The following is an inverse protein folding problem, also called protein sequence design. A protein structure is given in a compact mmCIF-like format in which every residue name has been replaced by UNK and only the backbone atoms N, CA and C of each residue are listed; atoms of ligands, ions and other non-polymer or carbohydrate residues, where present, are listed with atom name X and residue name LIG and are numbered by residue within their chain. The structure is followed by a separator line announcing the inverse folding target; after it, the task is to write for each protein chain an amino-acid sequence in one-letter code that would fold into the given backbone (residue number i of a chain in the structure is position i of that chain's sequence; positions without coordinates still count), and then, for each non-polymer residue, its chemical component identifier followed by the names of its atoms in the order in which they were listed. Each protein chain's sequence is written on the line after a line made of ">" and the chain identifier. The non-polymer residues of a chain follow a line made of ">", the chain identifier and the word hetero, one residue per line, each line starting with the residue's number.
data_IF_361313954163
#
_entry.id   IF_361313954163
#
_cell.length_a   1.000
_cell.length_b   1.000
_cell.length_c   1.000
_cell.angle_alpha   90.00
_cell.angle_beta   90.00
_cell.angle_gamma   90.00
#
_symmetry.space_group_name_H-M   'P 1'
#
loop_
_entity.id
_entity.type
_entity.pdbx_description
1 polymer ?
#
# COMPACT_ATOMS: atom_id res chain seq x y z
N UNK A 1 7.69 -17.28 -29.20
CA UNK A 1 7.53 -16.91 -30.54
C UNK A 1 6.58 -15.87 -30.94
N UNK A 2 6.85 -14.88 -31.19
CA UNK A 2 5.99 -13.86 -31.75
C UNK A 2 5.46 -14.10 -33.52
N UNK A 3 4.48 -13.71 -33.73
CA UNK A 3 3.49 -14.21 -34.83
C UNK A 3 2.49 -12.62 -35.05
N UNK A 4 2.46 -12.53 -36.56
CA UNK A 4 1.56 -11.47 -37.09
C UNK A 4 0.91 -12.14 -38.44
N UNK A 5 -0.65 -12.26 -38.04
CA UNK A 5 -1.43 -13.26 -38.92
C UNK A 5 -1.90 -12.19 -39.89
N UNK A 6 -1.55 -11.07 -40.41
CA UNK A 6 -1.99 -9.76 -41.13
C UNK A 6 -0.96 -10.15 -42.20
N UNK A 7 0.61 -10.35 -41.69
CA UNK A 7 1.57 -10.57 -42.77
C UNK A 7 1.37 -12.32 -42.64
N UNK A 8 0.99 -13.30 -42.08
CA UNK A 8 1.96 -14.48 -41.64
C UNK A 8 3.10 -14.79 -41.18
N UNK A 9 3.42 -13.48 -40.59
CA UNK A 9 5.02 -13.09 -40.28
C UNK A 9 5.16 -13.87 -38.76
N UNK A 10 6.50 -14.34 -38.56
CA UNK A 10 6.59 -14.87 -36.96
C UNK A 10 8.49 -15.11 -37.09
N UNK A 11 8.86 -14.48 -35.77
CA UNK A 11 9.93 -14.37 -35.23
C UNK A 11 10.25 -15.10 -33.46
N UNK A 12 11.41 -15.05 -33.41
CA UNK A 12 11.99 -15.34 -31.95
C UNK A 12 12.14 -13.93 -31.02
N UNK A 13 12.68 -13.40 -32.13
CA UNK A 13 13.14 -11.74 -31.08
C UNK A 13 12.06 -10.71 -31.07
N UNK A 14 11.67 -9.88 -29.95
CA UNK A 14 10.71 -9.41 -29.56
C UNK A 14 11.02 -7.71 -30.75
N UNK A 15 12.59 -7.60 -30.51
CA UNK A 15 13.00 -6.43 -31.39
C UNK A 15 12.57 -6.28 -33.08
N UNK A 16 12.72 -7.51 -33.52
CA UNK A 16 12.56 -7.53 -34.76
C UNK A 16 10.69 -7.83 -35.11
N UNK A 17 9.94 -8.08 -34.34
CA UNK A 17 8.64 -8.28 -34.15
C UNK A 17 7.98 -7.06 -33.68
N UNK A 18 8.27 -5.70 -33.17
CA UNK A 18 8.42 -4.20 -32.55
C UNK A 18 8.29 -3.79 -34.17
N UNK A 19 9.80 -3.51 -34.99
CA UNK A 19 10.59 -3.32 -36.27
C UNK A 19 9.21 -4.00 -37.77
N UNK A 20 9.11 -5.13 -37.32
CA UNK A 20 7.98 -5.67 -37.98
C UNK A 20 6.74 -5.16 -38.33
N UNK A 21 6.01 -4.43 -37.59
CA UNK A 21 4.86 -3.90 -37.28
C UNK A 21 5.18 -2.43 -37.42
N UNK A 22 6.28 -1.51 -36.90
CA UNK A 22 6.21 0.11 -37.81
C UNK A 22 6.56 0.11 -39.73
N UNK A 23 6.92 -1.37 -39.94
CA UNK A 23 7.22 -1.12 -41.67
C UNK A 23 6.32 -1.06 -42.48
N UNK A 24 6.76 -0.29 -43.62
CA UNK A 24 5.84 0.29 -44.36
C UNK A 24 4.77 -1.03 -44.77
N UNK A 25 5.71 -2.35 -44.97
CA UNK A 25 5.17 -3.27 -45.29
C UNK A 25 3.71 -3.69 -44.52
N UNK A 26 4.47 -4.10 -43.52
CA UNK A 26 3.02 -4.02 -42.95
C UNK A 26 1.83 -2.96 -42.59
N UNK A 27 2.40 -1.71 -42.54
CA UNK A 27 1.12 -1.01 -42.55
C UNK A 27 0.68 -0.93 -43.86
N UNK A 28 0.88 -0.92 -45.04
CA UNK A 28 0.60 -0.80 -46.23
C UNK A 28 -0.47 -2.61 -46.59
N UNK A 29 -0.57 -3.43 -45.70
CA UNK A 29 -1.08 -4.50 -45.79
C UNK A 29 -2.03 -4.40 -44.57
N UNK A 30 -1.73 -3.88 -43.80
CA UNK A 30 -3.09 -3.57 -42.54
C UNK A 30 -4.30 -2.48 -43.10
N UNK A 31 -3.42 -1.54 -43.88
CA UNK A 31 -4.53 -0.58 -44.33
C UNK A 31 -5.38 -1.22 -45.45
N UNK A 32 -4.71 -1.85 -46.53
CA UNK A 32 -5.39 -2.59 -47.24
C UNK A 32 -6.75 -3.91 -46.85
N UNK A 33 -6.45 -4.69 -45.75
CA UNK A 33 -7.04 -4.97 -44.87
C UNK A 33 -8.25 -4.77 -44.18
N UNK A 34 -8.16 -2.89 -43.95
CA UNK A 34 -8.91 -2.34 -43.35
C UNK A 34 -9.83 -1.79 -44.47
N UNK A 35 -9.93 -1.29 -45.55
CA UNK A 35 -10.17 -0.87 -46.36
C UNK A 35 -11.25 -1.85 -47.19
N UNK A 36 -11.08 -3.52 -46.82
CA UNK A 36 -12.18 -4.29 -47.79
C UNK A 36 -13.12 -4.57 -46.85
N UNK A 37 -13.18 -3.70 -45.34
CA UNK A 37 -14.35 -3.97 -44.45
C UNK A 37 -15.36 -3.15 -44.01
N UNK A 38 -15.02 -2.30 -44.73
CA UNK A 38 -15.90 -0.86 -44.57
C UNK A 38 -17.02 -0.97 -45.00
N UNK A 39 -18.04 -1.19 -44.08
CA UNK A 39 -19.70 -1.48 -44.00
C UNK A 39 -20.11 -1.42 -42.76
N UNK A 40 -19.80 -0.69 -42.28
CA UNK A 40 -20.93 -0.17 -40.96
C UNK A 40 -19.90 0.04 -39.12
N UNK A 41 -20.62 1.22 -38.75
CA UNK A 41 -19.40 2.46 -38.51
C UNK A 41 -19.62 2.28 -36.76
N UNK A 42 -19.56 0.92 -36.33
CA UNK A 42 -19.42 0.57 -35.05
C UNK A 42 -18.08 -0.13 -34.79
N UNK A 43 -17.88 -0.65 -35.80
CA UNK A 43 -16.80 -2.03 -35.91
C UNK A 43 -14.92 -1.97 -35.34
N UNK A 44 -14.85 -0.19 -36.18
CA UNK A 44 -13.55 0.38 -35.79
C UNK A 44 -13.08 0.63 -34.62
N UNK A 45 -14.00 1.25 -33.88
CA UNK A 45 -13.69 1.86 -32.29
C UNK A 45 -13.60 -0.14 -31.22
N UNK A 46 -14.70 -0.79 -32.01
CA UNK A 46 -14.26 -2.49 -31.20
C UNK A 46 -12.82 -3.01 -31.26
N UNK A 47 -12.65 -2.47 -32.72
CA UNK A 47 -11.11 -3.55 -33.14
C UNK A 47 -9.40 -3.20 -32.46
N UNK A 48 -9.89 -1.71 -32.27
CA UNK A 48 -9.16 -0.72 -31.81
C UNK A 48 -9.19 -1.01 -30.41
N UNK A 49 -10.10 -1.26 -29.73
CA UNK A 49 -10.47 -1.37 -28.40
C UNK A 49 -9.98 -3.18 -28.26
N UNK A 50 -9.99 -4.40 -28.98
CA UNK A 50 -9.55 -5.52 -29.02
C UNK A 50 -7.80 -5.72 -29.09
N UNK A 51 -7.62 -4.98 -30.17
CA UNK A 51 -5.73 -4.82 -30.02
C UNK A 51 -5.22 -4.73 -28.79
N UNK A 52 -5.92 -3.16 -28.07
CA UNK A 52 -5.80 -2.92 -27.02
C UNK A 52 -5.12 -3.26 -26.19
N UNK A 53 -6.55 -4.25 -25.75
CA UNK A 53 -6.77 -5.41 -24.73
C UNK A 53 -5.86 -6.83 -24.95
N UNK A 54 -5.50 -7.43 -26.25
CA UNK A 54 -4.63 -8.26 -26.74
C UNK A 54 -3.47 -7.53 -26.30
N UNK A 55 -2.41 -6.62 -26.84
CA UNK A 55 -1.27 -6.00 -26.53
C UNK A 55 -1.37 -6.39 -24.45
N UNK A 56 -2.67 -5.63 -23.56
CA UNK A 56 -2.80 -5.81 -22.53
C UNK A 56 -2.13 -6.94 -21.81
N UNK A 57 -3.09 -8.05 -22.15
CA UNK A 57 -3.20 -9.53 -22.08
C UNK A 57 -2.28 -9.89 -22.14
N UNK A 58 -0.77 -9.62 -23.38
CA UNK A 58 0.16 -10.06 -23.79
C UNK A 58 1.26 -9.69 -22.74
N UNK A 59 1.53 -8.09 -22.16
CA UNK A 59 1.85 -7.86 -21.41
C UNK A 59 1.79 -8.10 -19.91
N UNK A 60 0.92 -8.88 -19.52
CA UNK A 60 0.72 -9.23 -18.64
C UNK A 60 0.89 -10.83 -18.18
N UNK A 61 1.01 -11.46 -19.44
CA UNK A 61 1.32 -13.07 -19.30
C UNK A 61 2.70 -13.03 -19.39
N UNK A 62 3.65 -11.83 -19.63
CA UNK A 62 5.19 -11.86 -19.69
C UNK A 62 5.37 -11.35 -18.30
N UNK A 63 5.22 -10.90 -18.19
CA UNK A 63 5.18 -10.17 -16.44
C UNK A 63 4.65 -11.41 -15.43
N UNK A 64 3.81 -11.92 -15.74
CA UNK A 64 3.82 -13.27 -14.73
C UNK A 64 4.42 -14.00 -15.10
N UNK A 65 5.04 -14.41 -16.17
CA UNK A 65 6.33 -15.42 -16.67
C UNK A 65 7.49 -15.02 -15.72
N UNK A 66 7.77 -13.60 -15.85
CA UNK A 66 8.84 -12.97 -15.39
C UNK A 66 9.21 -13.23 -13.46
N UNK A 67 7.57 -12.71 -13.04
CA UNK A 67 7.57 -12.84 -11.82
C UNK A 67 7.87 -14.38 -10.82
N UNK A 68 7.49 -15.49 -11.84
CA UNK A 68 7.30 -17.17 -11.95
C UNK A 68 9.19 -17.56 -11.99
N UNK A 69 9.72 -16.93 -12.93
CA UNK A 69 10.56 -17.07 -12.86
C UNK A 69 11.72 -16.78 -12.06
N UNK A 70 11.40 -15.01 -11.17
CA UNK A 70 11.77 -14.49 -10.27
C UNK A 70 11.87 -15.22 -8.58
N UNK A 71 10.56 -15.78 -8.46
CA UNK A 71 9.79 -16.23 -7.43
C UNK A 71 10.62 -18.13 -7.35
N UNK A 72 10.80 -18.75 -8.32
CA UNK A 72 11.96 -19.84 -8.48
C UNK A 72 12.67 -19.71 -8.17
N UNK A 73 13.63 -18.37 -8.21
CA UNK A 73 15.48 -18.26 -8.23
C UNK A 73 15.34 -17.82 -6.74
N UNK A 74 14.43 -17.04 -6.12
CA UNK A 74 14.29 -16.94 -4.65
C UNK A 74 14.14 -17.74 -3.93
N UNK A 75 13.19 -19.16 -4.28
CA UNK A 75 13.05 -20.60 -3.66
C UNK A 75 14.05 -21.18 -3.62
N UNK A 76 14.83 -20.90 -4.59
CA UNK A 76 16.09 -21.89 -4.87
C UNK A 76 17.56 -21.44 -4.00
N UNK A 77 17.30 -20.03 -3.63
CA UNK A 77 18.39 -19.37 -2.72
C UNK A 77 17.91 -19.17 -1.40
N UNK A 78 16.84 -19.79 -1.05
CA UNK A 78 16.75 -20.36 0.30
C UNK A 78 16.77 -21.42 0.85
N UNK A 79 15.87 -22.48 -0.06
CA UNK A 79 16.54 -23.94 0.55
C UNK A 79 18.24 -24.08 0.31
N UNK A 80 19.06 -23.06 -0.14
CA UNK A 80 20.86 -23.53 -0.61
C UNK A 80 21.23 -22.39 1.04
N UNK A 81 19.94 -22.14 1.74
CA UNK A 81 20.54 -21.28 3.17
C UNK A 81 20.09 -22.68 4.28
N UNK A 82 21.30 -23.15 4.48
CA UNK A 82 21.37 -24.18 5.49
C UNK A 82 21.27 -23.29 6.96
N UNK A 83 20.37 -23.94 7.91
CA UNK A 83 20.58 -23.39 9.00
C UNK A 83 22.05 -22.66 10.00
N UNK A 84 22.78 -21.42 10.23
CA UNK A 84 23.60 -21.46 10.61
C UNK A 84 23.85 -22.01 12.08
N UNK A 85 23.84 -22.92 12.27
CA UNK A 85 24.56 -23.86 13.56
C UNK A 85 25.65 -23.13 14.20
N UNK A 86 25.77 -22.35 14.68
CA UNK A 86 27.43 -21.41 15.52
C UNK A 86 27.10 -22.39 16.14
N UNK A 87 27.36 -23.51 16.92
CA UNK A 87 28.28 -24.61 17.61
C UNK A 87 29.66 -24.29 17.73
N UNK A 88 29.78 -22.93 18.63
CA UNK A 88 31.38 -22.96 19.04
C UNK A 88 31.56 -23.70 20.79
N UNK A 89 31.82 -25.05 19.99
CA UNK A 89 32.59 -25.46 20.90
C UNK A 89 34.26 -24.93 21.41
N UNK A 90 34.39 -23.99 21.97
CA UNK A 90 36.01 -23.54 22.10
C UNK A 90 36.14 -23.49 23.05
N UNK A 91 36.25 -24.55 23.93
CA UNK A 91 36.86 -24.26 25.39
C UNK A 91 38.55 -23.68 25.18
N UNK A 92 38.50 -22.16 25.39
CA UNK A 92 39.83 -21.73 25.69
C UNK A 92 39.59 -20.93 26.93
N UNK A 93 40.50 -21.27 27.70
CA UNK A 93 40.77 -20.56 28.77
C UNK A 93 41.47 -19.18 28.40
N UNK A 94 40.73 -18.07 28.51
CA UNK A 94 41.75 -16.48 28.41
C UNK A 94 41.53 -15.83 29.87
N UNK A 95 42.20 -16.06 29.96
CA UNK A 95 42.91 -15.09 31.78
C UNK A 95 42.69 -13.33 31.01
N UNK A 96 41.54 -12.52 31.37
CA UNK A 96 41.99 -11.45 31.29
C UNK A 96 41.36 -10.68 32.38
N UNK A 97 43.13 -9.59 32.62
CA UNK A 97 42.77 -8.96 34.04
C UNK A 97 42.62 -7.02 33.69
N UNK A 98 41.90 -7.55 34.86
CA UNK A 98 41.22 -6.26 35.02
C UNK A 98 40.71 -4.85 33.66
N UNK A 99 39.52 -5.16 33.31
CA UNK A 99 38.65 -4.40 32.33
C UNK A 99 37.43 -4.48 32.92
N UNK A 100 36.68 -3.71 32.58
CA UNK A 100 35.17 -3.46 33.49
C UNK A 100 34.44 -4.15 32.32
N UNK A 101 33.51 -5.34 32.53
CA UNK A 101 32.34 -6.34 31.85
C UNK A 101 31.85 -5.24 31.61
N UNK A 102 30.74 -4.61 30.79
CA UNK A 102 29.95 -4.00 30.46
C UNK A 102 28.63 -5.20 29.92
N UNK A 103 28.14 -6.17 30.33
CA UNK A 103 27.51 -6.67 30.04
C UNK A 103 26.41 -5.95 29.14
N UNK A 104 26.66 -5.81 28.09
CA UNK A 104 25.19 -5.66 26.88
C UNK A 104 24.02 -6.43 27.25
N UNK A 105 23.29 -6.08 28.30
CA UNK A 105 22.44 -7.05 28.17
C UNK A 105 21.42 -6.85 26.72
N UNK A 106 21.79 -7.48 25.97
CA UNK A 106 20.49 -7.26 24.71
C UNK A 106 19.27 -8.02 24.81
N UNK A 107 18.50 -7.29 25.71
CA UNK A 107 17.63 -7.83 25.52
C UNK A 107 16.11 -7.64 24.47
N UNK A 108 16.24 -9.02 23.88
CA UNK A 108 15.76 -9.27 22.58
C UNK A 108 14.27 -9.35 22.80
N UNK A 109 13.63 -7.90 22.88
CA UNK A 109 12.23 -7.67 22.85
C UNK A 109 11.74 -8.82 21.67
N UNK A 110 10.79 -9.72 21.68
CA UNK A 110 9.81 -10.38 20.61
C UNK A 110 8.71 -9.56 20.81
N UNK A 111 8.45 -8.87 19.48
CA UNK A 111 7.37 -7.38 19.40
C UNK A 111 6.75 -8.61 18.57
N UNK A 112 5.61 -8.78 19.12
CA UNK A 112 4.32 -9.73 17.79
C UNK A 112 3.70 -7.87 17.18
N UNK A 113 3.93 -7.98 15.70
CA UNK A 113 2.66 -7.12 15.52
C UNK A 113 1.53 -7.22 15.10
N UNK A 114 0.28 -6.54 15.51
CA UNK A 114 -0.68 -6.40 15.19
C UNK A 114 -1.23 -6.84 13.79
N UNK A 115 -2.28 -7.31 13.15
CA UNK A 115 -2.78 -7.10 11.82
C UNK A 115 -3.43 -5.93 12.02
N UNK A 116 -3.43 -5.03 10.87
CA UNK A 116 -4.17 -3.63 9.92
C UNK A 116 -5.77 -4.04 10.85
N UNK A 117 -6.39 -3.16 11.38
CA UNK A 117 -7.76 -2.95 11.91
C UNK A 117 -7.94 -3.53 13.26
N UNK A 118 -6.78 -4.51 13.86
CA UNK A 118 -7.03 -4.81 15.13
C UNK A 118 -6.23 -4.14 15.97
N UNK A 119 -6.02 -2.76 16.04
CA UNK A 119 -5.39 -1.44 16.63
C UNK A 119 -6.26 -1.35 17.83
N UNK A 120 -5.49 -0.45 18.91
CA UNK A 120 -6.41 0.16 20.03
C UNK A 120 -5.75 1.44 20.53
N UNK A 121 -6.61 1.91 20.88
CA UNK A 121 -6.13 3.27 21.47
C UNK A 121 -5.89 3.70 23.27
N UNK A 122 -5.75 2.15 24.16
CA UNK A 122 -5.38 2.13 25.23
C UNK A 122 -3.72 2.71 25.89
N UNK A 123 -3.14 2.71 24.72
CA UNK A 123 -1.57 3.06 24.77
C UNK A 123 -1.55 4.87 24.72
N UNK A 124 -2.79 5.45 24.19
CA UNK A 124 -2.92 6.76 24.40
C UNK A 124 -2.66 7.28 25.48
N UNK A 125 -2.08 8.73 26.13
CA UNK A 125 -2.34 9.03 27.32
C UNK A 125 -3.44 10.36 26.83
N UNK A 126 -4.05 10.76 28.26
CA UNK A 126 -4.95 11.73 28.33
C UNK A 126 -4.48 13.11 27.49
N UNK A 127 -2.99 13.19 27.69
CA UNK A 127 -2.49 14.13 27.49
C UNK A 127 -2.68 14.38 25.80
N UNK A 128 -2.49 13.27 25.40
CA UNK A 128 -2.26 13.47 24.13
C UNK A 128 -3.97 13.11 23.36
N UNK A 129 -4.56 12.51 23.81
CA UNK A 129 -5.82 12.46 24.02
C UNK A 129 -6.13 13.79 23.83
N UNK A 130 -6.80 14.82 24.53
CA UNK A 130 -7.30 15.75 24.77
C UNK A 130 -6.49 16.63 23.73
N UNK A 131 -5.27 16.89 23.00
CA UNK A 131 -4.85 17.29 21.85
C UNK A 131 -4.92 17.06 20.95
N UNK A 132 -5.52 16.27 20.62
CA UNK A 132 -6.47 15.19 19.49
C UNK A 132 -8.01 15.89 19.26
N UNK A 133 -8.40 15.88 20.87
CA UNK A 133 -9.70 16.41 20.52
C UNK A 133 -9.75 17.80 20.21
N UNK A 134 -9.28 18.68 21.27
CA UNK A 134 -9.08 19.75 20.76
C UNK A 134 -8.45 20.18 19.58
N UNK A 135 -7.86 19.29 18.34
CA UNK A 135 -7.44 20.15 16.78
C UNK A 135 -8.59 19.69 15.98
N UNK A 136 -9.25 19.67 15.91
CA UNK A 136 -10.59 18.78 15.36
C UNK A 136 -10.26 18.74 13.69
N UNK A 137 -9.60 19.58 12.63
CA UNK A 137 -9.21 19.34 11.55
C UNK A 137 -7.90 18.69 11.33
N UNK A 138 -7.34 18.44 12.66
CA UNK A 138 -6.01 17.61 12.23
C UNK A 138 -5.94 16.08 13.16
N UNK A 139 -7.59 15.90 13.86
CA UNK A 139 -7.51 14.82 14.80
C UNK A 139 -7.70 13.53 14.06
N UNK A 140 -7.65 13.14 12.78
CA UNK A 140 -7.56 11.71 11.68
C UNK A 140 -6.14 11.97 11.50
N UNK A 141 -5.27 12.67 11.45
CA UNK A 141 -4.08 13.08 10.97
C UNK A 141 -3.21 12.63 12.66
N UNK A 142 -3.45 13.37 14.12
CA UNK A 142 -2.78 13.06 14.74
C UNK A 142 -2.90 11.84 15.31
N UNK A 143 -3.91 11.06 15.26
CA UNK A 143 -4.54 9.73 15.46
C UNK A 143 -3.75 9.06 14.51
N UNK A 144 -3.78 8.86 13.53
CA UNK A 144 -3.21 7.93 12.75
C UNK A 144 -1.38 7.71 13.22
N UNK A 145 -0.73 8.78 13.03
CA UNK A 145 0.37 8.90 14.15
C UNK A 145 0.61 7.87 15.02
N UNK A 146 -0.07 8.39 16.35
CA UNK A 146 -0.06 7.72 17.77
C UNK A 146 -0.85 6.55 17.87
N UNK A 147 -1.84 6.23 16.62
CA UNK A 147 -1.93 4.71 16.48
C UNK A 147 -0.81 3.56 16.04
N UNK A 148 -0.08 4.35 14.73
CA UNK A 148 0.14 3.47 13.57
C UNK A 148 1.98 3.67 13.65
N UNK A 149 2.37 4.88 13.90
CA UNK A 149 3.83 5.45 14.20
C UNK A 149 3.78 5.71 15.46
N UNK A 150 3.49 5.19 16.89
CA UNK A 150 3.77 5.96 18.23
C UNK A 150 5.24 4.77 18.14
N UNK A 151 6.66 5.11 18.24
CA UNK A 151 7.60 4.69 18.76
C UNK A 151 7.25 3.07 20.17
N UNK A 152 6.12 4.13 21.04
CA UNK A 152 6.13 3.68 22.64
C UNK A 152 5.08 2.34 22.38
N UNK A 153 4.38 2.46 21.22
CA UNK A 153 3.38 1.06 21.08
C UNK A 153 4.19 0.45 19.22
N UNK A 154 4.94 -0.31 19.23
CA UNK A 154 5.43 -0.73 17.98
C UNK A 154 4.86 -1.69 17.36
N UNK A 155 3.54 -2.23 18.40
CA UNK A 155 2.82 -3.48 17.76
C UNK A 155 1.61 -3.15 16.66
N UNK A 156 1.48 -1.66 16.74
CA UNK A 156 0.82 -1.40 15.86
C UNK A 156 1.36 -0.27 14.74
N UNK A 157 2.64 -0.97 14.71
CA UNK A 157 3.49 -0.39 13.29
C UNK A 157 3.07 -1.36 12.21
N UNK A 158 1.35 -1.21 11.77
CA UNK A 158 1.21 -2.36 10.47
C UNK A 158 0.84 -1.52 9.09
N UNK A 159 1.07 -0.26 9.15
CA UNK A 159 0.49 -0.08 7.69
C UNK A 159 1.27 0.80 7.42
N UNK A 160 1.97 0.90 6.25
CA UNK A 160 3.12 1.79 5.33
C UNK A 160 2.61 1.76 3.10
N UNK A 161 3.02 2.99 3.42
CA UNK A 161 2.61 3.77 1.72
C UNK A 161 3.88 4.18 1.49
N UNK A 162 4.80 3.37 0.82
CA UNK A 162 5.95 3.85 0.40
C UNK A 162 6.39 4.45 -0.82
N UNK A 163 5.65 3.79 -2.05
CA UNK A 163 5.49 4.49 -3.05
C UNK A 163 4.03 5.02 -3.45
N UNK A 164 3.63 6.64 -3.55
CA UNK A 164 2.74 6.86 -4.10
C UNK A 164 2.15 7.12 -5.17
N UNK A 165 3.05 6.06 -6.28
CA UNK A 165 2.97 6.06 -7.79
C UNK A 165 2.03 5.11 -7.96
N UNK A 166 2.49 3.92 -6.67
CA UNK A 166 1.23 2.84 -7.18
C UNK A 166 0.23 2.73 -6.10
N UNK A 167 -0.47 2.06 -7.09
CA UNK A 167 -1.95 1.71 -6.19
C UNK A 167 -2.16 0.72 -5.06
N UNK A 168 -1.44 0.64 -4.71
CA UNK A 168 -1.12 -0.44 -3.65
C UNK A 168 -0.11 0.51 -2.07
N UNK A 169 -0.99 -0.26 -0.62
CA UNK A 169 -0.57 0.02 0.09
C UNK A 169 -0.10 -1.21 0.70
N UNK A 170 0.81 -1.32 1.98
CA UNK A 170 1.27 -2.44 2.65
C UNK A 170 1.03 -2.28 3.72
N UNK A 171 0.07 -3.63 4.45
CA UNK A 171 -0.65 -3.59 5.88
C UNK A 171 -0.12 -5.49 6.46
N UNK A 172 -0.35 -5.19 7.29
CA UNK A 172 0.11 -6.20 8.15
C UNK A 172 -1.02 -7.30 8.11
N UNK A 173 -1.19 -8.53 8.04
CA UNK A 173 -2.36 -9.73 8.09
C UNK A 173 -1.17 -10.78 8.25
N UNK A 174 -2.02 -11.88 9.02
CA UNK A 174 -2.02 -13.05 9.28
C UNK A 174 -1.81 -13.95 7.88
N UNK A 175 -2.47 -13.18 7.14
CA UNK A 175 -2.29 -14.15 6.00
C UNK A 175 -1.21 -13.82 4.88
N UNK A 176 -0.57 -12.65 5.29
CA UNK A 176 0.42 -11.74 4.37
C UNK A 176 1.77 -12.54 4.00
N UNK A 177 2.34 -12.48 2.68
CA UNK A 177 3.78 -13.08 2.62
C UNK A 177 4.90 -12.01 3.85
N UNK A 178 5.10 -13.04 4.54
CA UNK A 178 5.94 -12.78 5.68
C UNK A 178 5.34 -11.62 6.75
N UNK A 179 3.80 -12.08 7.06
CA UNK A 179 2.97 -11.36 7.63
C UNK A 179 2.68 -9.82 6.71
N UNK A 180 3.10 -9.45 5.38
CA UNK A 180 2.57 -8.59 4.66
C UNK A 180 1.58 -8.70 3.76
N UNK A 181 0.58 -7.94 3.62
CA UNK A 181 -0.25 -7.92 2.14
C UNK A 181 -0.21 -6.79 1.82
N UNK A 182 0.02 -6.73 0.06
CA UNK A 182 -0.22 -5.92 -0.68
C UNK A 182 -1.72 -5.90 -1.13
N UNK A 183 -2.13 -4.12 -0.60
CA UNK A 183 -3.87 -3.95 -0.83
C UNK A 183 -3.78 -2.76 -1.42
N UNK A 184 -4.85 -2.49 -1.67
CA UNK A 184 -5.95 -1.31 -3.15
C UNK A 184 -5.74 -0.47 -1.93
N UNK A 185 -4.86 1.01 -2.33
CA UNK A 185 -4.58 2.16 -1.79
C UNK A 185 -6.04 2.54 -1.26
N UNK A 186 -6.97 2.57 -2.07
CA UNK A 186 -7.90 3.35 -1.92
C UNK A 186 -9.28 2.83 -0.48
N UNK A 187 -9.27 1.51 -0.92
CA UNK A 187 -9.70 0.78 -0.03
C UNK A 187 -9.07 1.30 1.35
N UNK A 188 -7.79 0.59 1.07
CA UNK A 188 -7.35 0.91 2.91
C UNK A 188 -7.50 1.98 3.25
N UNK A 189 -6.89 3.12 2.34
CA UNK A 189 -7.41 4.72 2.85
C UNK A 189 -8.48 4.57 3.33
N UNK A 190 -9.72 4.38 2.54
CA UNK A 190 -11.56 4.12 3.09
C UNK A 190 -11.31 3.55 4.69
N UNK A 191 -11.03 2.56 4.90
CA UNK A 191 -10.78 1.79 5.95
C UNK A 191 -10.26 2.82 6.82
N UNK A 192 -8.75 3.20 6.52
CA UNK A 192 -8.35 3.73 7.68
C UNK A 192 -8.62 5.15 8.43
N UNK A 193 -9.44 5.71 7.08
CA UNK A 193 -10.16 6.67 7.90
C UNK A 193 -11.22 6.60 8.72
N UNK A 194 -12.49 5.36 7.98
CA UNK A 194 -12.99 4.99 9.38
C UNK A 194 -12.59 4.46 10.47
N UNK A 195 -11.87 3.51 10.47
CA UNK A 195 -11.08 2.75 11.93
C UNK A 195 -10.55 4.47 12.39
N UNK A 196 -9.83 5.15 11.85
CA UNK A 196 -9.61 6.78 12.62
C UNK A 196 -10.74 7.34 13.23
N UNK A 197 -11.61 7.41 12.63
CA UNK A 197 -13.24 8.22 12.66
C UNK A 197 -13.74 7.27 13.82
N UNK A 198 -13.64 5.99 14.07
CA UNK A 198 -14.11 5.43 15.29
C UNK A 198 -13.29 5.19 16.28
N UNK A 199 -12.19 5.32 16.29
CA UNK A 199 -11.16 5.81 17.10
C UNK A 199 -11.58 7.24 18.21
N UNK A 200 -11.41 8.38 17.29
CA UNK A 200 -12.13 9.43 17.42
C UNK A 200 -13.28 9.32 18.38
N UNK A 201 -14.17 8.85 18.32
CA UNK A 201 -15.54 8.77 18.93
C UNK A 201 -15.25 8.35 20.47
N UNK A 202 -14.45 6.56 20.32
CA UNK A 202 -13.97 6.25 21.52
C UNK A 202 -13.57 7.23 22.47
N UNK A 203 -12.38 8.36 22.04
CA UNK A 203 -11.63 9.05 22.75
C UNK A 203 -12.46 10.17 23.29
N UNK A 204 -13.32 10.52 22.62
CA UNK A 204 -14.31 11.50 22.82
C UNK A 204 -15.10 11.12 24.25
N UNK A 205 -15.45 10.21 24.44
CA UNK A 205 -16.59 9.45 25.74
C UNK A 205 -15.99 9.26 26.35
N UNK A 206 -14.27 8.75 26.10
CA UNK A 206 -13.76 9.28 27.57
C UNK A 206 -13.01 10.29 28.23
N UNK A 207 -12.78 11.02 26.61
CA UNK A 207 -11.76 12.64 27.14
C UNK A 207 -12.71 14.20 27.09
N UNK A 208 -14.06 13.36 26.37
CA UNK A 208 -14.81 14.86 26.11
C UNK A 208 -14.86 15.75 26.85
N UNK A 209 -14.63 15.66 28.15
CA UNK A 209 -15.08 16.84 29.22
C UNK A 209 -14.20 17.66 29.00
N UNK A 210 -12.67 17.18 28.75
CA UNK A 210 -11.32 18.28 28.14
C UNK A 210 -11.39 18.85 27.12
N UNK A 211 -12.67 19.21 25.91
CA UNK A 211 -12.83 19.80 25.00
C UNK A 211 -13.18 21.02 25.30
N UNK A 212 -12.45 22.37 24.78
CA UNK A 212 -12.91 23.68 24.82
C UNK A 212 -14.07 23.94 24.18
N UNK A 213 -15.01 24.33 24.78
CA UNK A 213 -16.42 25.09 23.83
C UNK A 213 -16.14 25.50 22.52
N UNK A 214 -15.29 25.89 22.27
CA UNK A 214 -15.50 26.45 20.87
C UNK A 214 -14.79 25.53 19.80
N UNK A 215 -13.70 24.63 20.18
CA UNK A 215 -12.94 23.03 19.67
C UNK A 215 -14.78 22.43 19.58
N UNK A 216 -15.79 21.80 20.64
CA UNK A 216 -16.37 21.07 20.63
C UNK A 216 -17.07 20.95 19.69
N UNK A 217 -18.06 22.50 19.23
CA UNK A 217 -18.70 22.87 18.12
C UNK A 217 -18.19 22.16 17.18
N UNK A 218 -16.20 22.64 16.94
CA UNK A 218 -15.66 21.86 15.59
C UNK A 218 -15.58 21.00 15.16
N UNK A 219 -15.32 19.72 16.49
CA UNK A 219 -15.01 18.54 16.34
C UNK A 219 -16.65 17.65 15.97
N UNK A 220 -17.62 18.33 16.70
CA UNK A 220 -19.03 18.13 16.04
C UNK A 220 -19.14 18.61 14.82
N UNK A 221 -19.06 19.09 13.84
CA UNK A 221 -18.89 19.10 12.69
C UNK A 221 -17.86 18.68 11.63
N UNK A 222 -16.35 18.21 12.47
CA UNK A 222 -16.01 17.13 11.68
C UNK A 222 -16.10 16.31 11.31
N UNK A 223 -16.93 15.70 12.85
CA UNK A 223 -17.10 14.21 12.89
C UNK A 223 -18.11 13.91 11.88
N UNK A 224 -19.49 14.96 11.19
CA UNK A 224 -20.36 15.23 11.21
C UNK A 224 -20.09 15.13 9.07
N UNK A 225 -19.23 15.92 8.98
CA UNK A 225 -18.52 15.74 8.00
C UNK A 225 -17.83 14.48 7.63
N UNK A 226 -16.54 14.14 8.19
CA UNK A 226 -16.40 12.41 8.08
C UNK A 226 -17.67 11.26 8.04
N UNK A 227 -18.55 11.57 8.64
CA UNK A 227 -19.92 10.20 8.75
C UNK A 227 -20.24 10.53 7.47
N UNK A 228 -20.51 11.74 7.07
CA UNK A 228 -21.12 12.21 5.58
C UNK A 228 -20.83 11.65 4.39
N UNK A 229 -19.20 11.86 4.68
CA UNK A 229 -17.97 11.71 2.93
C UNK A 229 -17.62 10.26 3.05
N UNK A 230 -17.63 9.16 4.47
CA UNK A 230 -16.72 8.06 4.80
C UNK A 230 -17.71 7.33 4.89
N UNK A 231 -19.11 7.50 5.38
CA UNK A 231 -19.79 6.72 6.00
C UNK A 231 -21.18 6.03 5.05
N UNK A 232 -21.49 7.26 4.40
CA UNK A 232 -22.54 6.73 3.64
C UNK A 232 -21.87 6.43 2.16
N UNK A 233 -22.88 5.60 1.41
CA UNK A 233 -22.73 4.92 0.10
C UNK A 233 -22.37 5.92 -0.76
N UNK A 234 -21.76 5.40 -1.69
CA UNK A 234 -21.21 6.29 -2.65
C UNK A 234 -22.67 6.80 -3.98
N UNK A 235 -23.51 6.21 -3.98
CA UNK A 235 -24.40 6.35 -4.93
C UNK A 235 -25.26 7.15 -4.24
N UNK A 236 -24.94 7.51 -2.54
CA UNK A 236 -25.77 8.75 -2.05
C UNK A 236 -25.39 9.93 -1.80
N UNK A 237 -23.87 9.94 -2.15
CA UNK A 237 -23.16 11.09 -2.46
C UNK A 237 -23.28 11.70 -3.40
N UNK A 238 -23.58 13.47 -3.19
CA UNK A 238 -23.47 14.08 -4.63
C UNK A 238 -22.30 14.62 -4.83
N UNK A 239 -21.86 14.87 -6.46
CA UNK A 239 -21.11 14.84 -6.87
C UNK A 239 -19.76 15.79 -5.85
N UNK A 240 -20.09 16.80 -5.43
CA UNK A 240 -19.73 17.91 -4.38
C UNK A 240 -18.83 16.63 -3.28
N UNK A 241 -19.90 16.19 -2.60
CA UNK A 241 -19.38 15.20 -1.31
C UNK A 241 -18.24 14.19 -1.86
N UNK A 242 -18.77 13.60 -3.34
CA UNK A 242 -17.58 12.54 -3.67
C UNK A 242 -16.18 13.50 -3.77
N UNK A 243 -16.15 14.61 -4.27
CA UNK A 243 -15.24 15.16 -4.15
C UNK A 243 -14.18 15.69 -3.15
N UNK A 244 -14.72 15.93 -2.04
CA UNK A 244 -14.76 16.46 -0.80
C UNK A 244 -14.31 15.01 0.05
N UNK A 245 -15.06 13.83 0.08
CA UNK A 245 -13.90 12.34 -0.05
C UNK A 245 -12.95 11.93 -0.43
N UNK A 246 -12.48 12.34 -1.37
CA UNK A 246 -11.17 12.06 -2.62
C UNK A 246 -9.94 12.97 -2.18
N UNK A 247 -10.81 14.36 -1.71
CA UNK A 247 -9.25 15.22 -1.54
C UNK A 247 -9.02 14.62 0.44
N UNK A 248 -10.07 14.39 1.05
CA UNK A 248 -9.72 14.05 2.52
C UNK A 248 -8.88 12.69 2.77
N UNK A 249 -9.28 11.99 1.73
CA UNK A 249 -8.55 10.27 1.45
C UNK A 249 -7.10 10.71 1.02
N UNK A 250 -7.21 11.75 -0.21
CA UNK A 250 -5.86 12.13 -0.68
C UNK A 250 -5.14 13.24 0.88
N UNK A 251 -5.45 13.76 1.33
CA UNK A 251 -4.50 14.44 2.22
C UNK A 251 -4.36 13.12 3.48
N UNK A 252 -4.82 12.26 3.74
CA UNK A 252 -4.49 11.47 4.68
C UNK A 252 -3.92 10.69 3.79
N UNK A 253 -3.60 10.16 2.87
CA UNK A 253 -2.48 9.47 2.28
C UNK A 253 -1.36 9.97 2.21
N UNK A 254 -1.69 11.24 1.58
CA UNK A 254 -0.21 12.16 1.64
C UNK A 254 0.63 12.02 3.19
N UNK A 255 -0.29 12.40 4.67
CA UNK A 255 0.45 12.40 5.45
C UNK A 255 0.94 11.05 5.86
N UNK A 256 -0.17 9.50 5.38
CA UNK A 256 0.41 8.33 5.45
C UNK A 256 2.12 8.20 5.15
N UNK A 257 2.37 8.36 3.53
CA UNK A 257 3.18 8.45 2.92
C UNK A 257 4.55 9.13 3.57
N UNK A 258 4.48 10.14 4.52
CA UNK A 258 5.27 11.18 5.02
C UNK A 258 5.85 10.63 5.73
N UNK A 259 4.81 9.60 6.97
CA UNK A 259 5.64 8.88 8.41
C UNK A 259 5.40 6.94 7.83
N UNK A 260 5.57 6.72 6.88
CA UNK A 260 5.83 5.57 5.99
C UNK A 260 7.78 6.39 5.75
N UNK A 261 7.71 6.72 4.79
CA UNK A 261 9.39 7.97 4.85
C UNK A 261 10.02 8.03 6.07
N UNK A 262 9.85 8.51 7.27
CA UNK A 262 10.36 8.92 8.42
C UNK A 262 10.80 7.57 8.63
N UNK A 263 9.72 6.45 8.90
CA UNK A 263 10.28 5.51 9.85
C UNK A 263 11.39 4.69 9.47
N UNK A 264 11.29 4.71 7.76
CA UNK A 264 12.24 4.02 6.93
C UNK A 264 13.29 4.40 7.34
N UNK A 265 13.75 5.89 7.83
CA UNK A 265 14.99 6.54 7.45
C UNK A 265 15.34 6.09 9.23
N UNK A 266 15.01 5.89 10.18
CA UNK A 266 15.43 5.91 11.44
C UNK A 266 15.27 4.13 11.09
N UNK A 267 15.61 3.04 10.71
CA UNK A 267 15.74 1.93 10.78
C UNK A 267 17.18 1.60 10.06
#
# INVERSE_FOLDING_TARGET
>A
MYTCTCCNYSTEKHANYIRHLESSKHKRKFESISESMSKTNDNDLLLTMICKMEEKINALSINNKQLKDRVSVLENALENKQPINLSTSASGNVTVNNGVIINNHHTSVNIQVKDFGNESIEHIGQKESCKVLNSPNMALRSLMELIHFNPEAPEYHNILWTNMQKPIISIKSSDGVNGWSLVNKNDTLEELAKNLSNYLDEMEDSYGDNITPKNRERLSAHKDFINMVINSPDTDLSNESKKEKKKLLCALGVHLHQLSKAQKTKT
#
